data_IF_735424597946
#
_entry.id   IF_735424597946
#
_cell.length_a   1.000
_cell.length_b   1.000
_cell.length_c   1.000
_cell.angle_alpha   90.00
_cell.angle_beta   90.00
_cell.angle_gamma   90.00
#
_symmetry.space_group_name_H-M   'P 1'
#
loop_
_entity.id
_entity.type
_entity.pdbx_description
1 polymer ?
#
# COMPACT_ATOMS: atom_id res chain seq x y z
N UNK A 1 -2.13 -1.09 -5.66
CA UNK A 1 -2.57 -2.87 -5.76
C UNK A 1 -2.51 -3.48 -4.51
N UNK A 2 -3.64 -4.56 -4.05
CA UNK A 2 -3.45 -5.25 -2.77
C UNK A 2 -4.32 -6.39 -2.26
N UNK A 3 -3.87 -6.93 -1.47
CA UNK A 3 -5.24 -8.01 -0.56
C UNK A 3 -5.38 -7.18 0.71
N UNK A 4 -6.56 -6.76 0.45
CA UNK A 4 -7.36 -6.18 1.53
C UNK A 4 -7.73 -7.47 3.03
N UNK A 5 -8.14 -8.34 2.09
CA UNK A 5 -8.71 -9.62 3.27
C UNK A 5 -10.33 -9.62 3.02
N UNK A 6 -10.82 -10.51 3.32
CA UNK A 6 -10.26 -11.65 4.76
C UNK A 6 -9.84 -12.74 4.15
N UNK A 7 -9.52 -12.67 2.36
CA UNK A 7 -9.16 -14.24 1.75
C UNK A 7 -8.35 -13.69 0.25
N UNK A 8 -8.17 -14.49 -0.18
CA UNK A 8 -6.86 -14.17 -1.02
C UNK A 8 -5.65 -13.81 -1.42
N UNK A 9 -5.21 -13.94 0.24
CA UNK A 9 -3.84 -13.95 0.60
C UNK A 9 -2.71 -15.33 0.36
N UNK A 10 -2.01 -15.13 -0.25
CA UNK A 10 -0.70 -16.60 0.13
C UNK A 10 -0.14 -17.01 1.11
N UNK A 11 1.14 -17.28 0.79
CA UNK A 11 2.49 -17.48 1.98
C UNK A 11 2.94 -16.13 1.60
N UNK A 12 3.64 -16.43 -0.28
CA UNK A 12 4.27 -15.44 -0.56
C UNK A 12 3.38 -13.83 -0.78
N UNK A 13 2.29 -14.29 -0.42
CA UNK A 13 1.40 -12.13 -0.24
C UNK A 13 0.10 -12.52 0.13
N UNK A 14 0.39 -12.40 1.77
CA UNK A 14 -0.27 -12.38 2.73
C UNK A 14 -1.47 -11.57 2.71
N UNK A 15 -2.74 -11.88 3.26
CA UNK A 15 -3.50 -10.74 3.57
C UNK A 15 -2.69 -9.53 4.06
N UNK A 16 -3.37 -8.26 3.47
CA UNK A 16 -2.43 -7.36 4.18
C UNK A 16 -1.36 -6.81 3.30
N UNK A 17 -1.08 -7.73 2.50
CA UNK A 17 -0.20 -7.38 0.97
C UNK A 17 -0.51 -6.00 0.19
N UNK A 18 0.47 -4.77 0.31
CA UNK A 18 -0.30 -3.34 -0.39
C UNK A 18 1.04 -2.95 -1.57
N UNK A 19 1.01 -2.86 -2.78
CA UNK A 19 1.85 -2.42 -3.67
C UNK A 19 1.54 -0.82 -3.44
N UNK A 20 1.90 0.03 -3.16
CA UNK A 20 1.64 1.57 -4.11
C UNK A 20 2.99 1.93 -4.34
N UNK A 21 2.30 3.04 -5.76
CA UNK A 21 3.50 3.28 -6.70
C UNK A 21 2.85 5.02 -6.51
N UNK A 22 4.01 5.87 -6.33
CA UNK A 22 4.13 6.97 -6.88
C UNK A 22 5.23 7.35 -7.90
N UNK A 23 4.34 8.69 -8.84
CA UNK A 23 5.20 8.87 -9.90
C UNK A 23 4.84 10.67 -10.28
N UNK A 24 6.22 11.08 -10.26
CA UNK A 24 5.58 13.08 -10.13
C UNK A 24 7.14 13.22 -11.22
N UNK A 25 7.23 14.16 -11.91
CA UNK A 25 8.04 14.38 -13.08
C UNK A 25 8.20 12.86 -13.66
N UNK A 26 10.08 13.08 -13.51
CA UNK A 26 10.79 11.81 -13.78
C UNK A 26 11.04 10.85 -12.87
N UNK A 27 10.62 11.00 -11.68
CA UNK A 27 10.65 10.31 -10.07
C UNK A 27 9.08 9.41 -10.25
N UNK A 28 9.96 8.28 -10.60
CA UNK A 28 8.92 7.02 -10.26
C UNK A 28 9.36 6.03 -9.10
N UNK A 29 8.88 5.41 -7.93
CA UNK A 29 9.03 4.80 -6.85
C UNK A 29 7.52 3.80 -6.42
N UNK A 30 8.22 2.90 -6.07
CA UNK A 30 7.11 1.75 -5.71
C UNK A 30 7.49 1.16 -4.39
N UNK A 31 6.61 0.93 -3.17
CA UNK A 31 6.96 -0.06 -2.12
C UNK A 31 5.82 -1.18 -2.00
N UNK A 32 5.96 -2.30 -1.88
CA UNK A 32 5.04 -2.94 -1.00
C UNK A 32 5.10 -3.07 0.49
N UNK A 33 4.27 -2.87 1.57
CA UNK A 33 3.49 -3.12 2.70
C UNK A 33 3.11 -4.30 2.50
N UNK A 34 2.75 -4.56 4.03
CA UNK A 34 1.75 -5.59 4.82
C UNK A 34 1.40 -5.07 5.55
N UNK A 35 -0.10 -4.53 6.10
CA UNK A 35 -0.99 -3.78 7.17
C UNK A 35 -1.36 -5.16 7.97
N UNK A 36 -1.50 -4.61 9.52
CA UNK A 36 -2.08 -5.78 9.96
C UNK A 36 -3.78 -5.35 10.11
N UNK A 37 -4.59 -6.07 10.34
CA UNK A 37 -6.12 -6.01 10.91
C UNK A 37 -6.74 -6.63 9.64
N UNK A 38 -8.37 -6.17 9.92
CA UNK A 38 -9.60 -6.35 9.05
C UNK A 38 -9.17 -5.57 7.63
N UNK A 39 -10.17 -5.92 6.70
CA UNK A 39 -10.14 -5.17 5.25
C UNK A 39 -10.39 -3.65 5.20
N UNK A 40 -11.00 -2.97 6.88
CA UNK A 40 -11.51 -1.77 6.48
C UNK A 40 -9.68 -1.05 7.25
N UNK A 41 -9.46 -1.86 7.86
CA UNK A 41 -7.60 -0.83 8.55
C UNK A 41 -7.18 -0.98 7.58
N UNK A 42 -6.71 -2.61 6.72
CA UNK A 42 -5.54 -2.55 5.35
C UNK A 42 -5.89 -1.06 4.41
N UNK A 43 -7.20 -1.36 4.38
CA UNK A 43 -7.41 0.03 3.12
C UNK A 43 -7.16 1.55 3.53
N UNK A 44 -7.43 1.62 5.11
CA UNK A 44 -7.39 2.93 5.80
C UNK A 44 -5.70 3.44 5.85
N UNK A 45 -5.06 2.29 6.35
CA UNK A 45 -3.53 2.17 6.19
C UNK A 45 -2.96 2.70 5.15
N UNK A 46 -3.47 1.46 3.83
CA UNK A 46 -2.65 2.10 2.65
C UNK A 46 -3.17 3.16 2.55
N UNK A 47 -4.52 3.74 2.72
CA UNK A 47 -4.61 5.21 1.71
C UNK A 47 -3.68 6.31 2.43
N UNK A 48 -3.36 5.89 3.84
CA UNK A 48 -2.79 7.01 4.68
C UNK A 48 -1.26 7.31 4.34
N UNK A 49 -0.55 5.72 4.20
CA UNK A 49 0.62 5.98 3.43
C UNK A 49 0.75 6.44 2.14
N UNK A 50 -0.15 6.35 1.51
CA UNK A 50 0.13 6.79 -0.39
C UNK A 50 -0.32 8.27 0.16
N UNK A 51 -0.56 8.84 1.21
CA UNK A 51 -1.13 10.30 1.14
C UNK A 51 0.65 10.95 1.37
N UNK A 52 1.27 9.96 2.71
CA UNK A 52 2.18 10.49 3.40
C UNK A 52 3.20 10.54 2.99
N UNK A 53 3.86 9.56 1.48
CA UNK A 53 4.94 9.37 1.04
C UNK A 53 4.89 9.98 -0.14
N UNK A 54 3.38 10.35 -0.77
CA UNK A 54 2.97 11.29 -1.88
C UNK A 54 3.88 12.94 -1.53
N UNK A 55 3.50 13.09 -0.17
CA UNK A 55 4.46 14.44 0.26
C UNK A 55 5.70 14.30 0.00
N UNK A 56 6.77 13.12 0.11
CA UNK A 56 8.15 13.55 -0.21
C UNK A 56 8.33 13.40 -1.61
N UNK A 57 7.72 13.79 -2.97
CA UNK A 57 7.80 13.45 -3.92
C UNK A 57 7.34 14.95 -4.53
N UNK A 58 6.43 15.48 -4.04
CA UNK A 58 5.78 16.81 -4.62
C UNK A 58 6.65 17.79 -3.60
N UNK A 59 7.40 17.79 -2.41
CA UNK A 59 8.36 18.88 -1.85
C UNK A 59 9.83 18.77 -2.44
#
# INVERSE_FOLDING_TARGET
SGIAGPSGGTIDKPVGTVCVAWAFHSNISSQIFEFPGNRDQVRSQAVEISLIQMLKYIN
#
